data_IF_856450619953
#
_entry.id   IF_856450619953
#
_cell.length_a   1.000
_cell.length_b   1.000
_cell.length_c   1.000
_cell.angle_alpha   90.00
_cell.angle_beta   90.00
_cell.angle_gamma   90.00
#
_symmetry.space_group_name_H-M   'P 1'
#
loop_
_entity.id
_entity.type
_entity.pdbx_description
1 polymer ?
#
# COMPACT_ATOMS: atom_id res chain seq x y z
N UNK A 1 8.76 -21.58 16.46
CA UNK A 1 9.36 -20.47 16.80
C UNK A 1 9.15 -19.70 15.37
N UNK A 2 8.98 -18.33 15.39
CA UNK A 2 9.18 -17.55 14.08
C UNK A 2 10.36 -16.98 13.64
N UNK A 3 10.49 -17.18 12.60
CA UNK A 3 12.03 -16.81 12.10
C UNK A 3 12.11 -15.40 12.60
N UNK A 4 13.57 -14.77 12.80
CA UNK A 4 14.12 -13.39 13.33
C UNK A 4 13.61 -12.55 12.17
N UNK A 5 13.82 -13.34 10.57
CA UNK A 5 13.35 -12.46 9.66
C UNK A 5 12.12 -11.40 9.29
N UNK A 6 11.05 -12.88 9.73
CA UNK A 6 10.01 -12.89 9.57
C UNK A 6 8.85 -11.65 10.65
N UNK A 7 9.90 -11.86 12.00
CA UNK A 7 9.78 -10.61 13.01
C UNK A 7 10.26 -9.37 12.45
N UNK A 8 11.52 -9.01 12.38
CA UNK A 8 11.74 -7.94 11.23
C UNK A 8 10.77 -7.18 10.43
N UNK A 9 9.93 -8.13 9.84
CA UNK A 9 9.10 -7.81 8.72
C UNK A 9 7.86 -7.08 9.18
N UNK A 10 7.32 -7.94 10.00
CA UNK A 10 6.16 -7.32 10.75
C UNK A 10 6.06 -6.18 11.25
N UNK A 11 7.93 -5.75 11.88
CA UNK A 11 7.65 -4.86 12.86
C UNK A 11 8.05 -3.30 11.78
N UNK A 12 8.60 -4.05 10.84
CA UNK A 12 8.76 -2.93 9.11
C UNK A 12 7.81 -2.08 9.18
N UNK A 13 6.58 -3.81 8.48
CA UNK A 13 5.64 -3.60 8.19
C UNK A 13 4.51 -3.02 8.88
N UNK A 14 4.04 -2.97 9.92
CA UNK A 14 3.29 -2.46 11.01
C UNK A 14 3.59 -0.69 10.54
N UNK A 15 4.99 -0.20 11.01
CA UNK A 15 5.42 0.94 10.93
C UNK A 15 5.35 1.57 9.88
N UNK A 16 5.64 0.80 8.65
CA UNK A 16 5.12 1.28 7.65
C UNK A 16 3.09 1.62 7.19
N UNK A 17 3.18 0.90 7.23
CA UNK A 17 1.56 1.01 7.43
C UNK A 17 0.85 1.87 8.05
N UNK A 18 1.11 2.27 9.00
CA UNK A 18 0.92 3.65 10.18
C UNK A 18 1.34 4.99 9.55
N UNK A 19 2.50 4.87 8.70
CA UNK A 19 3.11 6.40 8.54
C UNK A 19 2.59 6.44 7.53
N UNK A 20 2.10 4.99 6.12
CA UNK A 20 1.28 5.71 4.79
C UNK A 20 -0.21 5.77 5.22
N UNK A 21 -0.58 5.63 6.60
CA UNK A 21 -2.11 5.49 6.48
C UNK A 21 -2.48 4.33 5.60
N UNK A 22 -2.14 3.27 5.59
CA UNK A 22 -3.20 2.17 5.77
C UNK A 22 -3.76 1.66 6.98
N UNK A 23 -3.24 1.75 8.16
CA UNK A 23 -3.66 2.32 9.33
C UNK A 23 -3.89 3.49 9.72
N UNK A 24 -4.94 4.24 9.87
CA UNK A 24 -4.83 5.68 9.99
C UNK A 24 -5.57 6.39 9.03
N UNK A 25 -5.19 7.86 9.41
CA UNK A 25 -5.26 8.71 8.02
C UNK A 25 -4.18 8.73 7.01
N UNK A 26 -4.40 8.80 5.74
CA UNK A 26 -3.43 8.48 4.59
C UNK A 26 -3.06 10.23 4.23
N UNK A 27 -1.62 10.17 4.31
CA UNK A 27 -0.90 11.25 3.72
C UNK A 27 -0.62 10.78 2.22
N UNK A 28 -1.04 11.72 1.64
CA UNK A 28 -0.91 11.17 -0.30
C UNK A 28 0.81 11.83 -0.32
N UNK A 29 1.26 12.81 0.24
CA UNK A 29 2.26 12.83 0.34
C UNK A 29 3.81 12.41 0.56
N UNK A 30 3.23 10.97 0.72
CA UNK A 30 4.47 10.22 1.81
C UNK A 30 4.48 8.87 0.84
N UNK A 31 3.01 8.99 -0.34
CA UNK A 31 3.58 7.48 -1.16
C UNK A 31 4.90 8.08 -2.79
N UNK A 32 5.56 7.34 -2.60
CA UNK A 32 6.45 6.61 -3.68
C UNK A 32 5.73 5.38 -4.53
N UNK A 33 5.39 5.20 -5.63
CA UNK A 33 4.70 4.14 -6.51
C UNK A 33 5.33 2.75 -6.44
N UNK A 34 6.82 2.95 -6.51
CA UNK A 34 7.59 1.64 -6.23
C UNK A 34 7.67 1.07 -4.91
N UNK A 35 8.03 2.23 -3.61
CA UNK A 35 7.80 1.92 -2.67
C UNK A 35 7.01 1.14 -1.98
N UNK A 36 5.36 1.48 -2.54
CA UNK A 36 4.41 0.74 -2.39
C UNK A 36 4.07 -0.30 -2.92
N UNK A 37 4.11 -1.08 -4.15
CA UNK A 37 4.44 -2.20 -4.67
C UNK A 37 5.52 -3.11 -4.03
N UNK A 38 6.82 -2.68 -3.32
CA UNK A 38 7.58 -3.67 -2.76
C UNK A 38 7.02 -3.90 -1.22
N UNK A 39 6.39 -2.61 -0.74
CA UNK A 39 5.32 -3.23 0.66
C UNK A 39 4.16 -3.92 0.37
N UNK A 40 3.37 -4.14 -0.87
CA UNK A 40 2.16 -4.82 -1.15
C UNK A 40 3.02 -6.13 -1.15
N UNK A 41 3.94 -6.37 -1.67
CA UNK A 41 4.71 -7.97 -2.06
C UNK A 41 4.91 -8.00 -0.64
N UNK A 42 5.96 -7.39 0.21
CA UNK A 42 6.16 -7.82 1.55
C UNK A 42 5.02 -8.48 2.35
N UNK A 43 3.99 -7.44 2.13
CA UNK A 43 2.34 -7.98 3.36
C UNK A 43 2.13 -9.00 2.67
N UNK A 44 2.10 -10.00 1.30
CA UNK A 44 1.75 -11.01 0.52
C UNK A 44 2.73 -12.16 1.01
N UNK A 45 4.20 -11.63 1.19
CA UNK A 45 5.12 -12.72 2.04
C UNK A 45 4.47 -12.61 3.39
N UNK A 46 4.13 -11.73 4.22
CA UNK A 46 3.93 -12.01 5.81
C UNK A 46 2.67 -12.96 5.75
N UNK A 47 1.25 -12.48 4.97
CA UNK A 47 0.62 -13.38 4.76
C UNK A 47 0.81 -14.88 4.48
N UNK A 48 1.77 -14.98 3.64
CA UNK A 48 2.06 -16.76 2.99
C UNK A 48 2.97 -17.22 4.35
N UNK A 49 3.54 -16.43 4.74
CA UNK A 49 4.57 -17.12 5.55
C UNK A 49 3.76 -16.97 7.63
N UNK A 50 3.20 -16.82 7.42
CA UNK A 50 2.24 -16.69 8.85
C UNK A 50 0.64 -16.66 9.14
N UNK A 51 -0.21 -17.00 7.69
CA UNK A 51 -1.47 -17.04 7.69
C UNK A 51 -2.46 -15.87 8.36
N UNK A 52 -1.96 -14.84 8.62
CA UNK A 52 -2.48 -13.89 9.27
C UNK A 52 -2.91 -12.76 8.33
N UNK A 53 -4.54 -12.88 8.06
CA UNK A 53 -5.78 -12.03 7.47
C UNK A 53 -5.15 -11.15 6.84
N UNK A 54 -4.86 -9.92 8.17
CA UNK A 54 -4.73 -8.83 8.33
C UNK A 54 -3.47 -8.84 7.30
N UNK A 55 -2.58 -9.01 6.59
CA UNK A 55 -1.29 -8.61 5.88
C UNK A 55 -2.31 -8.82 4.29
N UNK A 56 -2.76 -9.60 4.14
CA UNK A 56 -3.38 -9.64 2.94
C UNK A 56 -4.55 -8.40 2.53
N UNK A 57 -4.92 -8.42 4.08
CA UNK A 57 -5.89 -6.91 4.08
C UNK A 57 -5.46 -5.73 4.02
N UNK A 58 -4.25 -5.56 4.06
CA UNK A 58 -3.31 -4.31 4.53
C UNK A 58 -2.70 -4.32 3.05
N UNK A 59 -2.29 -5.27 2.16
CA UNK A 59 -2.16 -5.44 1.29
C UNK A 59 -2.90 -4.70 -0.12
N UNK A 60 -4.16 -5.26 0.43
CA UNK A 60 -5.16 -4.94 -0.86
C UNK A 60 -5.99 -3.23 -0.36
N UNK A 61 -5.39 -3.41 1.14
CA UNK A 61 -6.01 -1.50 1.31
C UNK A 61 -4.78 -0.55 0.83
N UNK A 62 -3.27 -1.63 0.45
CA UNK A 62 -1.99 -0.86 0.55
C UNK A 62 -2.80 -0.38 -1.06
N UNK A 63 -2.53 -1.13 -2.18
CA UNK A 63 -2.95 -0.97 -3.19
C UNK A 63 -4.26 0.42 -3.87
N UNK A 64 -5.69 -0.19 -3.35
CA UNK A 64 -6.73 0.55 -3.61
C UNK A 64 -6.24 1.83 -2.66
N UNK A 65 -5.27 2.12 -1.75
CA UNK A 65 -4.67 3.58 -1.98
C UNK A 65 -3.56 4.16 -3.12
N UNK A 66 -3.07 3.60 -3.24
CA UNK A 66 -2.17 4.01 -4.78
C UNK A 66 -2.54 4.50 -5.43
N UNK A 67 -4.22 3.51 -6.40
CA UNK A 67 -5.08 3.73 -7.32
C UNK A 67 -5.18 4.92 -6.56
N UNK A 68 -6.49 5.49 -5.65
CA UNK A 68 -6.87 6.50 -5.38
C UNK A 68 -5.70 7.84 -5.36
N UNK A 69 -4.56 7.65 -5.16
CA UNK A 69 -3.89 8.48 -5.10
C UNK A 69 -2.65 8.77 -6.15
N UNK A 70 -2.85 7.56 -6.71
CA UNK A 70 -1.36 8.04 -7.78
C UNK A 70 -2.11 7.32 -9.07
N UNK A 71 -3.44 6.96 -9.49
CA UNK A 71 -3.71 6.83 -10.80
C UNK A 71 -4.62 7.21 -11.06
N UNK A 72 -4.47 9.16 -10.72
CA UNK A 72 -5.26 10.11 -11.08
C UNK A 72 -4.27 11.02 -11.82
N UNK A 73 -4.47 11.73 -12.85
CA UNK A 73 -4.15 12.83 -13.03
C UNK A 73 -4.08 13.61 -11.98
N UNK A 74 -2.38 14.82 -12.09
CA UNK A 74 -2.33 15.20 -10.73
C UNK A 74 -3.25 16.69 -10.90
N UNK A 75 -4.29 17.58 -10.26
CA UNK A 75 -4.85 18.58 -10.47
C UNK A 75 -3.93 19.72 -10.98
N UNK A 76 -2.53 19.76 -11.30
CA UNK A 76 -2.30 20.60 -11.93
C UNK A 76 -1.56 20.26 -13.63
N UNK A 77 -2.51 18.73 -13.60
CA UNK A 77 -2.45 18.26 -15.39
C UNK A 77 -3.26 19.03 -16.08
N UNK A 78 -2.77 19.09 -17.46
CA UNK A 78 -3.87 19.34 -18.42
C UNK A 78 -4.70 18.35 -18.39
N UNK A 79 -4.59 16.97 -18.38
CA UNK A 79 -5.58 16.12 -18.47
C UNK A 79 -6.33 15.84 -17.39
N UNK A 80 -7.14 15.26 -17.11
CA UNK A 80 -7.76 15.27 -15.98
C UNK A 80 -8.61 13.75 -15.77
N UNK A 81 -9.10 13.37 -14.85
CA UNK A 81 -9.59 11.76 -14.42
C UNK A 81 -8.17 10.90 -14.06
N UNK A 82 -8.90 9.48 -14.48
CA UNK A 82 -7.77 8.48 -14.16
C UNK A 82 -6.87 8.59 -15.27
N UNK A 83 -5.28 7.96 -15.36
CA UNK A 83 -4.51 7.62 -15.98
C UNK A 83 -4.80 6.17 -16.93
N UNK A 84 -5.33 5.57 -16.41
CA UNK A 84 -6.25 4.30 -17.36
C UNK A 84 -7.00 4.71 -18.20
N UNK A 85 -7.64 5.83 -18.48
CA UNK A 85 -8.66 6.89 -19.40
C UNK A 85 -9.95 6.18 -18.62
N UNK A 86 -10.11 5.29 -17.77
CA UNK A 86 -11.27 4.53 -17.48
C UNK A 86 -12.04 6.31 -16.61
N UNK A 87 -13.77 5.99 -16.82
CA UNK A 87 -14.86 7.25 -16.11
C UNK A 87 -14.73 6.79 -14.91
N UNK A 88 -15.06 7.46 -14.17
CA UNK A 88 -15.48 7.49 -12.58
C UNK A 88 -16.94 6.71 -13.22
N UNK A 89 -16.86 5.84 -12.10
CA UNK A 89 -17.75 4.46 -11.87
C UNK A 89 -18.51 4.88 -10.88
#
# INVERSE_FOLDING_TARGET
MRSQSIQAAELLMSSFSTRTGVHGPADPSRRYLWTDAYAVLALLGLYRATKRQQYLDDAIKLADLVHDNLGRHRPSDARAGWISGLSDA
#
